data_IF_252395577690
#
_entry.id   IF_252395577690
#
_cell.length_a   1.000
_cell.length_b   1.000
_cell.length_c   1.000
_cell.angle_alpha   90.00
_cell.angle_beta   90.00
_cell.angle_gamma   90.00
#
_symmetry.space_group_name_H-M   'P 1'
#
loop_
_entity.id
_entity.type
_entity.pdbx_description
1 polymer ?
#
# COMPACT_ATOMS: atom_id res chain seq x y z
N UNK A 1 4.44 -0.07 -9.56
CA UNK A 1 2.86 0.46 -9.52
C UNK A 1 2.98 1.56 -10.18
N UNK A 2 3.15 2.65 -9.38
CA UNK A 2 3.82 4.30 -9.99
C UNK A 2 3.30 4.34 -11.69
N UNK A 3 4.79 4.11 -11.75
CA UNK A 3 5.42 4.22 -13.17
C UNK A 3 4.83 3.44 -14.10
N UNK A 4 4.52 2.15 -14.21
CA UNK A 4 4.19 0.91 -15.35
C UNK A 4 2.94 0.59 -15.06
N UNK A 5 1.94 0.80 -14.23
CA UNK A 5 0.64 0.68 -13.73
C UNK A 5 -0.38 2.16 -13.35
N UNK A 6 -0.23 2.93 -12.75
CA UNK A 6 -0.33 4.04 -12.65
C UNK A 6 -0.52 5.25 -13.23
N UNK A 7 0.35 5.80 -14.13
CA UNK A 7 0.80 6.51 -14.97
C UNK A 7 0.07 5.87 -16.55
N UNK A 8 0.15 4.97 -16.80
CA UNK A 8 -0.28 3.97 -17.70
C UNK A 8 -1.96 4.08 -17.61
N UNK A 9 -2.14 3.95 -16.97
CA UNK A 9 -4.25 3.85 -16.24
C UNK A 9 -4.42 5.49 -16.58
N UNK A 10 -3.54 6.28 -15.94
CA UNK A 10 -3.84 8.19 -16.33
C UNK A 10 -3.88 8.13 -17.81
N UNK A 11 -3.04 7.44 -18.28
CA UNK A 11 -2.92 8.05 -20.10
C UNK A 11 -3.93 7.40 -20.71
N UNK A 12 -4.50 6.43 -20.44
CA UNK A 12 -5.75 5.47 -20.93
C UNK A 12 -7.14 6.06 -20.58
N UNK A 13 -7.69 6.44 -19.65
CA UNK A 13 -8.72 6.23 -19.21
C UNK A 13 -8.72 7.99 -18.52
N UNK A 14 -9.80 8.23 -18.02
CA UNK A 14 -10.87 9.69 -17.94
C UNK A 14 -10.88 9.41 -16.40
N UNK A 15 -10.27 9.91 -15.66
CA UNK A 15 -10.69 9.76 -14.11
C UNK A 15 -11.20 10.78 -14.06
N UNK A 16 -12.68 10.34 -13.44
CA UNK A 16 -13.40 11.50 -13.49
C UNK A 16 -14.06 11.24 -12.14
N UNK A 17 -14.87 12.10 -11.31
CA UNK A 17 -15.57 11.94 -10.22
C UNK A 17 -14.55 12.39 -9.04
N UNK A 18 -15.64 11.96 -7.36
CA UNK A 18 -14.75 12.08 -6.49
C UNK A 18 -13.80 11.25 -5.82
N UNK A 19 -13.71 10.14 -6.55
CA UNK A 19 -12.90 9.08 -6.19
C UNK A 19 -11.14 9.27 -6.59
N UNK A 20 -10.55 8.97 -5.55
CA UNK A 20 -9.15 9.50 -5.89
C UNK A 20 -8.30 8.67 -7.07
N UNK A 21 -7.79 9.32 -7.78
CA UNK A 21 -7.13 8.13 -9.31
C UNK A 21 -6.47 7.08 -8.64
N UNK A 22 -5.64 6.90 -7.76
CA UNK A 22 -5.11 6.09 -7.55
C UNK A 22 -6.01 4.62 -7.24
N UNK A 23 -7.22 5.04 -6.17
CA UNK A 23 -7.94 4.07 -5.98
C UNK A 23 -8.55 3.87 -6.86
N UNK A 24 -8.55 4.31 -8.13
CA UNK A 24 -9.89 4.02 -9.64
C UNK A 24 -8.31 3.22 -10.06
N UNK A 25 -7.38 3.31 -10.63
CA UNK A 25 -6.12 2.59 -10.95
C UNK A 25 -6.61 1.55 -10.72
N UNK A 26 -5.92 1.33 -9.05
CA UNK A 26 -6.59 -0.28 -8.27
C UNK A 26 -7.27 -1.25 -8.99
N UNK A 27 -8.61 -0.22 -7.93
CA UNK A 27 -9.87 -1.10 -8.84
C UNK A 27 -10.15 -1.75 -10.14
N UNK A 28 -9.62 -0.99 -11.19
CA UNK A 28 -9.69 -1.20 -12.46
C UNK A 28 -8.64 -2.55 -12.54
N UNK A 29 -7.25 -2.57 -12.15
CA UNK A 29 -6.44 -3.74 -12.22
C UNK A 29 -6.90 -4.66 -11.32
N UNK A 30 -7.88 -4.75 -10.47
CA UNK A 30 -8.30 -6.14 -9.54
C UNK A 30 -9.59 -6.51 -10.53
N UNK A 31 -10.23 -5.38 -11.30
CA UNK A 31 -11.35 -5.99 -11.91
C UNK A 31 -10.51 -6.29 -13.29
N UNK A 32 -9.65 -5.98 -13.99
CA UNK A 32 -9.08 -7.08 -14.89
C UNK A 32 -8.56 -8.59 -14.56
N UNK A 33 -8.29 -8.91 -13.53
CA UNK A 33 -7.78 -9.92 -12.43
C UNK A 33 -8.91 -10.59 -12.69
N UNK A 34 -10.32 -10.07 -12.29
CA UNK A 34 -11.23 -10.73 -12.06
C UNK A 34 -12.16 -11.15 -13.23
N UNK A 35 -11.88 -10.25 -14.28
CA UNK A 35 -12.68 -10.76 -15.69
C UNK A 35 -11.19 -11.85 -16.26
N UNK A 36 -10.19 -12.07 -16.10
CA UNK A 36 -9.74 -13.21 -16.28
C UNK A 36 -9.35 -14.05 -15.67
N UNK A 37 -9.94 -14.26 -14.70
CA UNK A 37 -10.47 -15.75 -13.55
C UNK A 37 -11.92 -15.78 -13.76
N UNK A 38 -13.10 -15.16 -14.82
CA UNK A 38 -14.42 -15.57 -14.45
C UNK A 38 -14.87 -16.54 -14.07
N UNK A 39 -14.17 -18.19 -14.49
CA UNK A 39 -14.90 -19.04 -13.90
C UNK A 39 -14.90 -19.06 -12.33
N UNK A 40 -14.46 -18.68 -11.57
CA UNK A 40 -14.42 -18.45 -10.04
C UNK A 40 -15.46 -17.30 -9.42
N UNK A 41 -15.76 -17.67 -8.46
CA UNK A 41 -16.51 -16.81 -7.98
C UNK A 41 -15.24 -15.72 -7.11
N UNK A 42 -14.80 -14.66 -6.95
CA UNK A 42 -14.21 -13.77 -6.82
C UNK A 42 -14.55 -12.49 -5.72
N UNK A 43 -14.46 -12.48 -4.43
CA UNK A 43 -14.49 -11.03 -3.89
C UNK A 43 -13.10 -10.08 -4.35
N UNK A 44 -13.15 -8.97 -4.09
CA UNK A 44 -12.32 -8.05 -4.43
C UNK A 44 -12.88 -7.14 -2.96
N UNK A 45 -11.90 -6.81 -2.12
CA UNK A 45 -11.94 -5.82 -1.38
C UNK A 45 -11.08 -5.01 -0.93
N UNK A 46 -10.65 -3.84 -1.57
CA UNK A 46 -9.66 -2.91 -1.55
C UNK A 46 -9.33 -2.25 0.23
N UNK A 47 -8.08 -1.76 0.18
CA UNK A 47 -7.42 -1.06 1.72
C UNK A 47 -8.45 0.24 1.83
N UNK A 48 -9.46 0.51 1.21
CA UNK A 48 -9.83 1.60 1.28
C UNK A 48 -11.26 1.68 1.30
N UNK A 49 -11.76 0.53 1.22
CA UNK A 49 -13.10 0.05 1.64
C UNK A 49 -13.28 0.10 3.05
N UNK A 50 -14.66 0.73 3.59
CA UNK A 50 -15.04 0.78 4.77
C UNK A 50 -16.74 0.59 5.00
N UNK A 51 -17.10 -0.56 6.09
CA UNK A 51 -17.79 -0.56 6.39
C UNK A 51 -19.04 0.91 6.68
N UNK A 52 -20.22 0.61 6.81
CA UNK A 52 -21.22 1.90 7.28
C UNK A 52 -20.40 2.14 8.67
N UNK A 53 -19.87 1.74 9.51
CA UNK A 53 -19.86 2.08 11.16
C UNK A 53 -18.27 2.56 10.92
N UNK A 54 -17.75 3.06 9.59
CA UNK A 54 -16.43 3.58 9.27
C UNK A 54 -14.88 2.49 9.54
N UNK A 55 -15.75 1.14 10.00
CA UNK A 55 -14.61 0.23 10.13
C UNK A 55 -13.82 -0.27 9.12
N UNK A 56 -12.57 -0.70 8.67
CA UNK A 56 -12.13 -1.26 7.43
C UNK A 56 -12.92 -2.37 7.07
N UNK A 57 -13.02 -2.75 5.94
CA UNK A 57 -13.61 -4.20 5.83
C UNK A 57 -12.62 -5.16 5.72
N UNK A 58 -11.31 -4.73 5.76
CA UNK A 58 -10.45 -5.71 5.50
C UNK A 58 -9.15 -5.08 6.70
N UNK A 59 -8.14 -5.61 7.24
CA UNK A 59 -7.12 -5.56 8.05
C UNK A 59 -5.71 -5.71 7.33
N UNK A 60 -5.85 -4.85 6.09
CA UNK A 60 -4.37 -5.30 5.26
C UNK A 60 -3.21 -5.38 5.58
N UNK A 61 -2.84 -4.83 7.03
CA UNK A 61 -1.58 -5.36 7.20
C UNK A 61 -1.32 -6.38 8.17
N UNK A 62 -2.17 -7.17 8.35
CA UNK A 62 -2.87 -8.30 9.35
C UNK A 62 -2.33 -9.00 7.93
N UNK A 63 -2.95 -8.92 6.67
CA UNK A 63 -3.32 -10.13 5.26
C UNK A 63 -1.42 -9.86 5.29
N UNK A 64 -1.00 -8.56 4.99
CA UNK A 64 0.33 -9.16 4.73
C UNK A 64 1.56 -9.71 5.32
N UNK A 65 0.74 -9.79 6.45
CA UNK A 65 1.62 -10.63 7.98
C UNK A 65 1.51 -11.90 7.69
N UNK A 66 0.10 -12.29 7.49
CA UNK A 66 -0.32 -13.86 7.73
C UNK A 66 -0.02 -14.51 6.06
N UNK A 67 0.59 -13.61 5.25
CA UNK A 67 0.99 -14.35 3.41
C UNK A 67 2.37 -14.37 3.55
N UNK A 68 3.39 -13.97 4.38
CA UNK A 68 4.65 -13.73 4.35
C UNK A 68 5.06 -12.80 3.63
N UNK A 69 4.36 -11.77 3.25
CA UNK A 69 4.53 -11.02 2.23
C UNK A 69 5.37 -9.45 3.42
N UNK A 70 5.03 -9.11 4.25
CA UNK A 70 5.74 -8.12 4.80
C UNK A 70 5.41 -8.52 6.35
N UNK A 71 6.48 -8.10 7.36
CA UNK A 71 6.48 -8.58 8.84
C UNK A 71 5.45 -6.97 9.55
N UNK A 72 4.38 -7.09 9.56
CA UNK A 72 3.76 -5.90 10.73
C UNK A 72 4.21 -6.02 11.94
N UNK A 73 4.56 -4.96 12.45
CA UNK A 73 5.63 -4.25 13.62
C UNK A 73 4.21 -3.26 14.35
N UNK A 74 4.36 -3.94 15.33
CA UNK A 74 3.29 -3.39 16.19
C UNK A 74 3.64 -2.78 17.80
N UNK A 75 2.91 -2.30 18.41
CA UNK A 75 3.20 -1.75 19.63
C UNK A 75 3.65 -2.81 20.83
N UNK A 76 3.01 -4.07 20.38
CA UNK A 76 3.45 -5.32 20.82
C UNK A 76 4.79 -6.00 20.60
N UNK A 77 5.02 -5.87 19.30
CA UNK A 77 6.55 -6.17 19.20
C UNK A 77 7.56 -5.37 19.93
N UNK A 78 7.10 -4.24 20.54
CA UNK A 78 8.69 -3.65 21.55
C UNK A 78 8.71 -4.30 22.95
N UNK A 79 9.62 -4.34 23.50
CA UNK A 79 10.21 -4.94 25.18
C UNK A 79 9.98 -3.20 25.73
N UNK A 80 9.82 -3.05 26.78
CA UNK A 80 10.06 -1.93 27.50
C UNK A 80 9.41 -0.81 27.06
N UNK A 81 8.08 -1.45 26.55
CA UNK A 81 7.52 0.16 25.68
C UNK A 81 7.63 1.56 26.19
N UNK A 82 8.26 2.64 25.46
CA UNK A 82 7.99 3.66 26.06
C UNK A 82 6.88 4.50 25.90
N UNK A 83 5.70 4.42 25.60
CA UNK A 83 5.05 5.20 25.28
C UNK A 83 3.97 5.27 26.19
N UNK A 84 3.49 5.62 26.47
CA UNK A 84 2.27 6.14 27.45
C UNK A 84 0.75 5.49 27.32
N UNK A 85 0.63 4.63 28.26
CA UNK A 85 -0.77 3.70 28.08
C UNK A 85 -2.01 4.42 27.57
N UNK A 86 -1.83 5.56 27.34
CA UNK A 86 -2.94 6.13 26.96
C UNK A 86 -2.90 6.14 25.33
N UNK A 87 -1.38 6.57 25.23
CA UNK A 87 -1.24 6.75 23.77
C UNK A 87 -1.03 5.88 23.08
N UNK A 88 -2.62 6.06 21.59
CA UNK A 88 -2.53 4.97 21.14
C UNK A 88 -1.00 5.19 19.47
N UNK A 89 -0.13 4.15 19.27
CA UNK A 89 0.28 4.01 18.65
C UNK A 89 0.18 2.83 17.58
N UNK A 90 0.00 3.39 15.67
CA UNK A 90 -0.21 2.38 14.91
C UNK A 90 0.71 1.46 14.66
N UNK A 91 0.47 0.54 14.15
CA UNK A 91 1.31 -0.59 13.44
C UNK A 91 1.87 -0.13 11.90
N UNK A 92 3.11 -0.59 11.63
CA UNK A 92 3.84 -0.67 10.21
C UNK A 92 4.04 -2.15 9.52
N UNK A 93 3.98 -2.27 8.49
CA UNK A 93 4.39 -3.14 7.65
C UNK A 93 6.03 -2.55 7.09
N UNK A 94 6.85 -3.66 7.41
CA UNK A 94 8.19 -3.82 6.19
C UNK A 94 8.36 -4.94 5.03
N UNK A 95 8.46 -4.06 4.07
CA UNK A 95 8.68 -5.43 3.21
C UNK A 95 10.37 -5.43 3.23
N UNK A 96 10.78 -6.95 3.23
CA UNK A 96 12.15 -6.80 3.33
C UNK A 96 12.69 -6.81 1.98
N UNK A 97 11.98 -6.20 0.81
CA UNK A 97 13.02 -5.87 0.08
C UNK A 97 12.65 -4.39 -0.35
N UNK A 98 12.12 -3.82 0.06
CA UNK A 98 11.60 -2.28 -0.23
C UNK A 98 11.26 -1.27 1.26
N UNK A 99 12.00 -1.88 2.24
CA UNK A 99 11.38 -1.21 3.22
C UNK A 99 9.49 -0.67 3.69
N UNK A 100 9.50 0.18 4.02
CA UNK A 100 8.29 1.28 3.55
C UNK A 100 8.11 1.92 2.38
N UNK A 101 8.79 1.30 1.43
CA UNK A 101 8.45 2.13 0.14
C UNK A 101 7.17 1.65 -0.97
N UNK A 102 6.45 0.76 -0.47
CA UNK A 102 5.39 0.23 -0.88
C UNK A 102 4.05 1.06 -0.12
N UNK A 103 2.94 -0.15 -0.90
CA UNK A 103 1.70 -0.04 -0.14
C UNK A 103 0.77 -1.15 -0.28
N UNK A 104 0.20 -1.69 0.73
CA UNK A 104 -0.95 -2.45 0.56
C UNK A 104 -2.82 -2.42 0.06
N UNK A 105 -2.89 -2.99 -1.51
CA UNK A 105 -4.17 -2.41 -1.83
C UNK A 105 -5.28 -3.32 -1.98
N UNK A 106 -5.38 -4.43 -1.02
CA UNK A 106 -6.53 -4.97 -0.90
C UNK A 106 -6.64 -6.90 -1.50
N UNK A 107 -7.30 -7.30 -1.11
CA UNK A 107 -7.15 -9.06 -1.00
C UNK A 107 -8.61 -8.85 -2.55
N UNK A 108 -8.07 -10.39 -3.17
CA UNK A 108 -8.25 -11.31 -3.74
C UNK A 108 -9.34 -12.51 -2.80
N UNK A 109 -10.29 -12.63 -2.81
CA UNK A 109 -11.17 -13.84 -2.04
C UNK A 109 -11.71 -14.60 -3.47
N UNK A 110 -10.80 -16.13 -3.51
CA UNK A 110 -11.79 -16.52 -4.59
C UNK A 110 -12.92 -17.76 -3.56
N UNK A 111 -13.64 -17.83 -3.79
CA UNK A 111 -14.64 -18.45 -2.58
C UNK A 111 -14.59 -20.17 -2.64
N UNK A 112 -14.89 -20.03 -4.47
CA UNK A 112 -14.72 -21.88 -4.34
C UNK A 112 -13.38 -22.49 -4.68
N UNK A 113 -12.29 -21.63 -4.16
CA UNK A 113 -11.07 -22.08 -4.18
C UNK A 113 -10.82 -22.43 -2.96
N UNK A 114 -10.66 -24.00 -2.07
CA UNK A 114 -10.08 -24.51 -0.95
C UNK A 114 -8.90 -25.23 -0.98
N UNK A 115 -7.69 -24.53 -0.35
CA UNK A 115 -6.55 -25.14 -0.21
C UNK A 115 -5.90 -24.81 1.34
N UNK A 116 -6.34 -26.60 1.78
CA UNK A 116 -6.23 -27.13 3.23
C UNK A 116 -4.98 -26.70 3.11
N UNK A 117 -3.84 -27.54 2.66
CA UNK A 117 -2.37 -27.71 2.57
C UNK A 117 -1.57 -26.61 2.13
N UNK A 118 -1.95 -25.75 2.03
CA UNK A 118 -1.55 -24.48 1.42
C UNK A 118 -0.24 -24.57 2.53
N UNK A 119 0.82 -24.47 1.98
CA UNK A 119 1.70 -23.42 2.94
C UNK A 119 2.08 -22.69 3.49
N UNK A 120 1.67 -21.59 4.29
CA UNK A 120 2.37 -20.17 4.55
C UNK A 120 3.91 -20.73 4.99
N UNK A 121 4.47 -19.10 4.29
CA UNK A 121 6.00 -19.26 4.55
C UNK A 121 5.46 -17.23 5.75
N UNK A 122 6.14 -17.55 7.05
CA UNK A 122 6.00 -16.45 7.52
C UNK A 122 7.33 -15.30 7.09
N UNK A 123 6.03 -14.10 7.43
CA UNK A 123 7.02 -13.08 7.10
C UNK A 123 8.46 -12.52 7.37
N UNK A 124 9.70 -12.34 6.49
CA UNK A 124 10.79 -12.21 6.88
C UNK A 124 10.92 -10.71 8.22
N UNK A 125 11.14 -10.98 9.64
CA UNK A 125 11.63 -10.12 10.54
C UNK A 125 13.17 -8.98 10.38
N UNK A 126 13.04 -8.54 9.19
CA UNK A 126 13.79 -7.58 8.62
C UNK A 126 14.25 -6.58 10.05
N UNK A 127 13.72 -6.19 11.08
CA UNK A 127 13.82 -4.78 11.94
C UNK A 127 14.22 -5.55 13.01
N UNK A 128 14.99 -6.39 13.50
CA UNK A 128 14.77 -7.59 14.68
C UNK A 128 14.95 -6.39 16.10
N UNK A 129 15.82 -5.51 15.90
CA UNK A 129 16.43 -4.95 16.97
C UNK A 129 15.36 -4.20 17.54
N UNK A 130 15.18 -4.29 18.91
CA UNK A 130 14.35 -3.15 19.62
C UNK A 130 14.30 -1.69 19.45
N UNK A 131 15.42 -1.28 19.71
CA UNK A 131 15.74 -0.03 19.02
C UNK A 131 15.18 0.74 17.89
N UNK A 132 15.48 -0.06 17.20
CA UNK A 132 14.85 0.17 15.61
C UNK A 132 13.38 -0.04 15.54
N UNK A 133 12.43 -1.16 16.00
CA UNK A 133 11.26 -1.30 16.33
C UNK A 133 10.68 -0.01 17.15
N UNK A 134 11.51 0.89 18.17
CA UNK A 134 11.12 2.10 18.69
C UNK A 134 10.82 2.91 17.42
N UNK A 135 12.06 3.14 17.33
CA UNK A 135 12.52 4.62 15.93
C UNK A 135 12.21 4.73 14.56
N UNK A 136 10.99 3.16 13.87
CA UNK A 136 10.43 2.85 12.74
C UNK A 136 8.98 3.48 13.50
N UNK A 137 8.26 3.20 14.30
CA UNK A 137 7.00 3.32 14.64
C UNK A 137 7.17 4.59 15.31
N UNK A 138 7.75 5.16 16.11
CA UNK A 138 8.49 7.00 16.31
C UNK A 138 7.96 7.35 14.82
N UNK A 139 8.55 7.07 13.81
CA UNK A 139 9.24 7.74 12.59
C UNK A 139 7.98 7.89 12.05
N UNK A 140 7.34 6.25 11.82
CA UNK A 140 5.66 6.47 11.07
C UNK A 140 4.78 6.65 12.01
N UNK A 141 4.46 7.28 12.86
CA UNK A 141 2.93 7.94 13.64
C UNK A 141 3.61 9.16 14.00
N UNK A 142 5.12 9.53 14.27
CA UNK A 142 5.30 10.87 14.27
C UNK A 142 5.75 12.04 13.08
N UNK A 143 6.52 11.16 12.48
CA UNK A 143 7.22 11.95 11.25
C UNK A 143 7.33 11.66 9.97
N UNK A 144 5.98 10.71 9.80
CA UNK A 144 5.40 10.10 8.18
C UNK A 144 5.65 10.78 7.31
N UNK A 145 5.39 12.39 7.03
CA UNK A 145 5.34 13.08 6.06
C UNK A 145 6.99 13.35 5.83
N UNK A 146 8.21 12.90 6.39
CA UNK A 146 9.54 13.04 5.86
C UNK A 146 9.89 11.67 5.55
N UNK A 147 9.09 10.67 5.03
CA UNK A 147 9.37 9.39 4.37
C UNK A 147 10.30 8.46 5.19
N UNK A 148 11.01 8.73 5.84
CA UNK A 148 12.22 8.36 6.97
C UNK A 148 11.94 7.13 7.18
N UNK A 149 10.77 6.45 7.96
CA UNK A 149 10.39 5.51 7.84
C UNK A 149 10.16 4.37 7.54
N UNK A 150 10.46 4.86 5.86
CA UNK A 150 10.19 3.72 5.00
C UNK A 150 11.80 3.36 4.61
N UNK A 151 13.03 4.01 5.29
CA UNK A 151 14.21 4.10 5.10
C UNK A 151 15.02 2.83 6.39
N UNK A 152 13.68 2.33 6.87
CA UNK A 152 14.60 1.50 8.08
C UNK A 152 15.55 0.14 7.85
N UNK A 153 15.56 -0.22 6.17
CA UNK A 153 15.87 -0.91 5.90
C UNK A 153 16.71 -0.68 4.42
N UNK A 154 17.67 -0.61 3.76
CA UNK A 154 18.27 -0.68 2.29
C UNK A 154 17.26 -0.84 1.51
N UNK A 155 16.67 -0.72 0.62
CA UNK A 155 15.76 -0.72 -0.06
C UNK A 155 16.00 -0.82 -1.36
N UNK A 156 16.06 -2.13 -2.39
CA UNK A 156 16.42 -1.96 -3.57
C UNK A 156 15.32 -0.94 -4.54
N UNK A 157 14.43 -0.74 -3.76
CA UNK A 157 13.87 0.43 -4.97
C UNK A 157 13.12 1.41 -4.11
N UNK A 158 13.12 2.73 -4.42
CA UNK A 158 12.56 3.64 -3.74
C UNK A 158 11.18 4.23 -4.20
N UNK A 159 10.57 4.97 -4.40
CA UNK A 159 9.88 5.69 -4.65
C UNK A 159 10.56 7.28 -5.21
N UNK A 160 9.77 7.19 -6.86
CA UNK A 160 10.79 8.45 -7.82
C UNK A 160 10.00 9.68 -6.78
N UNK A 161 11.18 10.71 -7.01
CA UNK A 161 10.56 12.38 -6.78
C UNK A 161 9.11 12.50 -7.75
N UNK A 162 8.66 12.67 -8.68
CA UNK A 162 7.14 12.66 -9.40
C UNK A 162 6.19 11.93 -8.67
N UNK A 163 6.77 10.57 -7.70
CA UNK A 163 5.76 9.54 -7.06
C UNK A 163 5.61 10.33 -5.72
N UNK A 164 6.88 10.52 -5.31
CA UNK A 164 6.82 10.89 -4.17
C UNK A 164 5.92 12.82 -3.88
N UNK A 165 6.22 13.62 -4.71
CA UNK A 165 5.23 14.56 -4.89
C UNK A 165 3.79 14.55 -5.15
N UNK A 166 3.56 13.44 -6.20
CA UNK A 166 2.27 12.58 -6.28
C UNK A 166 1.49 12.24 -4.29
N UNK A 167 1.94 11.64 -4.19
CA UNK A 167 1.65 11.20 -2.47
C UNK A 167 1.42 12.36 -1.64
N UNK A 168 2.92 13.07 -1.73
CA UNK A 168 2.75 14.32 -0.82
C UNK A 168 1.53 15.41 -1.18
N UNK A 169 0.79 15.56 -2.62
CA UNK A 169 -0.26 16.42 -2.86
C UNK A 169 -1.26 15.65 -2.47
N UNK A 170 -2.26 16.96 -1.64
CA UNK A 170 -3.42 16.69 -1.10
C UNK A 170 -4.29 15.88 -2.32
N UNK A 171 -5.76 15.04 -1.73
CA UNK A 171 -6.42 14.75 -2.88
C UNK A 171 -7.26 16.44 -3.91
N UNK A 172 -7.60 16.92 -3.47
CA UNK A 172 -7.87 17.87 -3.80
C UNK A 172 -7.58 19.15 -5.13
N UNK A 173 -5.83 18.66 -4.66
CA UNK A 173 -4.75 19.50 -5.20
C UNK A 173 -4.42 18.03 -6.63
N UNK A 174 -4.22 17.65 -6.40
CA UNK A 174 -4.32 16.56 -7.75
C UNK A 174 -4.08 16.67 -8.78
N UNK A 175 -5.05 17.40 -9.49
CA UNK A 175 -5.74 17.84 -10.70
C UNK A 175 -4.34 18.04 -11.51
N UNK A 176 -3.62 19.25 -11.10
CA UNK A 176 -2.72 19.46 -11.85
C UNK A 176 -1.41 18.67 -11.82
N UNK A 177 -1.35 17.72 -11.06
CA UNK A 177 0.16 16.56 -11.68
C UNK A 177 -0.52 15.80 -12.08
N UNK A 178 -1.59 15.58 -11.88
CA UNK A 178 -2.59 14.29 -13.05
C UNK A 178 -2.38 15.01 -14.53
N UNK A 179 -2.38 16.19 -14.64
CA UNK A 179 -2.91 16.45 -16.13
C UNK A 179 -1.17 16.58 -16.73
N UNK A 180 -0.12 17.22 -15.98
CA UNK A 180 1.05 16.84 -15.92
C UNK A 180 1.45 15.72 -16.39
N UNK A 181 1.12 14.42 -15.80
CA UNK A 181 1.41 13.30 -15.99
C UNK A 181 0.58 13.00 -17.41
N UNK A 182 -0.69 13.22 -17.81
CA UNK A 182 -1.38 12.82 -18.77
C UNK A 182 -0.54 13.59 -20.39
N UNK A 183 -0.53 15.08 -20.07
CA UNK A 183 0.81 15.46 -21.34
C UNK A 183 1.73 14.92 -21.71
N UNK A 184 2.06 14.14 -20.52
CA UNK A 184 3.58 13.13 -20.99
C UNK A 184 3.70 12.48 -21.89
N UNK A 185 2.33 11.77 -21.85
CA UNK A 185 1.80 10.70 -21.96
C UNK A 185 2.06 10.93 -23.95
N UNK A 186 1.09 11.89 -24.10
CA UNK A 186 0.54 12.48 -25.83
C UNK A 186 2.34 13.21 -26.06
N UNK A 187 3.08 13.40 -25.38
CA UNK A 187 4.28 14.21 -26.48
C UNK A 187 5.15 12.23 -26.63
N UNK A 188 4.52 11.35 -26.30
CA UNK A 188 5.64 10.40 -26.51
C UNK A 188 5.34 9.33 -27.61
N UNK A 189 3.90 9.52 -27.72
CA UNK A 189 3.35 8.92 -29.30
C UNK A 189 3.60 9.68 -30.04
N UNK A 190 4.27 11.14 -30.14
CA UNK A 190 4.06 11.68 -31.69
C UNK A 190 6.04 11.88 -31.80
N UNK A 191 6.47 10.89 -31.02
CA UNK A 191 8.26 10.85 -31.71
C UNK A 191 8.72 9.63 -31.95
#
# INVERSE_FOLDING_TARGET
MFEKGFKQFLCRQDCTGVRDPIDQCVAYYFSQVMQAYSDYEIDAIHDFEMNHNRRPKVLIQTVAHISGAAYYYQRADVVDDPWPESQKICGVCVHPRYGGWFALRGVLIFKDVIYSDLQQTPPTDCVPGQRQRISLLEKFNFNWKDWTFRDVIEAEQKYTEQQKDYFATRPGDRQKVIEAIKNSCQNSDNS
#
